data_IF_636049721088
#
_entry.id   IF_636049721088
#
_cell.length_a   1.000
_cell.length_b   1.000
_cell.length_c   1.000
_cell.angle_alpha   90.00
_cell.angle_beta   90.00
_cell.angle_gamma   90.00
#
_symmetry.space_group_name_H-M   'P 1'
#
loop_
_entity.id
_entity.type
_entity.pdbx_description
1 polymer ?
#
# COMPACT_ATOMS: atom_id res chain seq x y z
N UNK A 1 -21.53 -21.76 25.53
CA UNK A 1 -21.12 -21.13 24.16
C UNK A 1 -22.70 -21.74 23.44
N UNK A 2 -23.22 -20.99 22.81
CA UNK A 2 -24.41 -21.37 21.82
C UNK A 2 -23.33 -22.41 20.81
N UNK A 3 -23.54 -23.39 19.75
CA UNK A 3 -22.54 -23.92 18.91
C UNK A 3 -22.41 -22.94 17.62
N UNK A 4 -24.08 -22.39 16.97
CA UNK A 4 -23.87 -21.16 15.94
C UNK A 4 -23.30 -20.14 16.37
N UNK A 5 -22.54 -19.62 17.82
CA UNK A 5 -22.22 -18.24 17.73
C UNK A 5 -20.60 -18.46 16.98
N UNK A 6 -20.38 -17.13 16.77
CA UNK A 6 -19.16 -17.02 15.94
C UNK A 6 -17.90 -16.76 16.59
N UNK A 7 -16.64 -16.88 16.21
CA UNK A 7 -15.33 -16.38 16.85
C UNK A 7 -15.67 -14.82 16.92
N UNK A 8 -16.20 -14.37 16.45
CA UNK A 8 -16.17 -12.77 16.51
C UNK A 8 -17.17 -12.42 18.08
N UNK A 9 -18.34 -13.12 18.26
CA UNK A 9 -18.78 -13.38 19.29
C UNK A 9 -17.94 -13.56 20.85
N UNK A 10 -17.26 -15.29 20.35
CA UNK A 10 -16.50 -15.21 21.30
C UNK A 10 -15.61 -14.15 21.96
N UNK A 11 -14.82 -12.93 21.04
CA UNK A 11 -14.07 -12.23 21.32
C UNK A 11 -15.03 -11.38 22.07
N UNK A 12 -15.98 -10.66 21.46
CA UNK A 12 -16.85 -10.18 22.65
C UNK A 12 -17.14 -10.64 23.92
N UNK A 13 -17.40 -11.56 23.95
CA UNK A 13 -17.89 -12.39 25.54
C UNK A 13 -16.04 -12.37 26.29
N UNK A 14 -15.01 -12.24 25.46
CA UNK A 14 -13.60 -12.33 26.36
C UNK A 14 -13.15 -10.75 26.45
N UNK A 15 -13.93 -10.02 25.63
CA UNK A 15 -13.66 -8.63 25.55
C UNK A 15 -14.33 -7.88 26.86
N UNK A 16 -15.92 -9.02 27.59
CA UNK A 16 -16.85 -8.48 29.00
C UNK A 16 -15.78 -9.07 29.78
N UNK A 17 -15.52 -9.86 30.40
CA UNK A 17 -14.33 -10.08 30.91
C UNK A 17 -13.53 -9.65 30.99
N UNK A 18 -12.37 -9.12 30.19
CA UNK A 18 -11.09 -8.75 30.03
C UNK A 18 -10.67 -7.17 29.23
N UNK A 19 -11.71 -6.20 29.40
CA UNK A 19 -11.81 -4.91 29.03
C UNK A 19 -10.57 -4.53 28.42
N UNK A 20 -9.40 -5.38 28.10
CA UNK A 20 -8.23 -4.54 28.05
C UNK A 20 -7.61 -5.15 27.27
N UNK A 21 -8.41 -6.88 26.64
CA UNK A 21 -9.08 -7.08 25.65
C UNK A 21 -10.17 -7.11 24.04
N UNK A 22 -10.09 -5.79 23.69
CA UNK A 22 -11.13 -5.84 22.66
C UNK A 22 -10.79 -6.71 21.48
N UNK A 23 -12.10 -6.63 20.61
CA UNK A 23 -12.05 -8.06 19.59
C UNK A 23 -11.25 -8.00 18.84
N UNK A 24 -10.53 -6.75 17.96
CA UNK A 24 -9.70 -6.67 17.31
C UNK A 24 -7.65 -6.93 17.67
N UNK A 25 -7.91 -7.13 19.23
CA UNK A 25 -6.50 -6.96 19.84
C UNK A 25 -6.15 -8.78 19.98
N UNK A 26 -7.34 -9.36 19.93
CA UNK A 26 -7.56 -11.14 19.78
C UNK A 26 -7.39 -11.94 18.65
N UNK A 27 -6.45 -12.92 18.99
CA UNK A 27 -6.57 -13.91 17.91
C UNK A 27 -6.64 -15.39 18.49
N UNK A 28 -7.82 -15.88 18.10
CA UNK A 28 -8.03 -17.68 18.54
C UNK A 28 -8.03 -18.17 17.76
N UNK A 29 -7.33 -19.30 18.28
CA UNK A 29 -6.94 -20.77 17.77
C UNK A 29 -7.66 -21.79 18.55
N UNK A 30 -7.98 -22.91 17.62
CA UNK A 30 -8.18 -24.25 18.22
C UNK A 30 -6.69 -24.70 18.89
N UNK A 31 -5.51 -24.85 18.72
CA UNK A 31 -4.58 -25.10 19.35
C UNK A 31 -3.34 -24.06 19.37
N UNK A 32 -2.49 -24.38 20.36
CA UNK A 32 -1.18 -23.30 20.99
C UNK A 32 -0.67 -22.69 19.53
N UNK A 33 -0.36 -23.51 19.53
CA UNK A 33 0.92 -23.78 17.65
C UNK A 33 -0.23 -23.24 16.75
N UNK A 34 -1.45 -23.48 16.57
CA UNK A 34 -1.91 -23.45 15.34
C UNK A 34 -2.64 -22.18 14.17
N UNK A 35 -3.19 -22.06 13.40
CA UNK A 35 -3.90 -21.03 12.65
C UNK A 35 -4.96 -20.26 13.41
N UNK A 36 -4.60 -18.61 13.31
CA UNK A 36 -5.64 -18.47 14.03
C UNK A 36 -7.10 -18.49 13.42
N UNK A 37 -8.03 -18.68 13.53
CA UNK A 37 -9.65 -18.89 13.50
C UNK A 37 -10.38 -17.85 12.89
N UNK A 38 -11.12 -17.87 11.45
CA UNK A 38 -11.90 -16.75 11.04
C UNK A 38 -12.66 -16.59 11.83
N UNK A 39 -12.53 -14.82 11.96
CA UNK A 39 -14.09 -14.04 12.80
C UNK A 39 -15.36 -14.54 12.42
N UNK A 40 -15.65 -15.30 10.83
CA UNK A 40 -16.96 -15.90 10.43
C UNK A 40 -16.84 -16.96 10.62
N UNK A 41 -16.34 -17.91 11.36
CA UNK A 41 -16.27 -19.19 11.72
C UNK A 41 -17.29 -19.16 12.78
N UNK A 42 -17.95 -20.28 12.74
CA UNK A 42 -18.95 -20.71 13.88
C UNK A 42 -18.08 -21.99 14.54
N UNK A 43 -18.83 -22.13 16.15
CA UNK A 43 -18.24 -23.17 16.87
C UNK A 43 -18.51 -24.88 16.16
N UNK A 44 -20.03 -24.63 15.43
CA UNK A 44 -20.36 -25.87 15.31
C UNK A 44 -19.69 -26.23 13.57
N UNK A 45 -18.99 -25.27 13.02
CA UNK A 45 -18.28 -25.11 11.79
C UNK A 45 -16.77 -25.77 11.96
N UNK A 46 -16.20 -25.50 13.45
CA UNK A 46 -15.08 -26.12 13.59
C UNK A 46 -15.33 -26.94 14.40
N UNK A 47 -16.36 -27.63 14.40
CA UNK A 47 -16.37 -29.28 15.51
C UNK A 47 -15.92 -29.13 16.95
N UNK A 48 -16.15 -27.62 17.35
CA UNK A 48 -16.45 -27.26 18.73
C UNK A 48 -17.33 -28.41 19.47
N UNK A 49 -16.79 -29.16 20.36
CA UNK A 49 -17.45 -30.00 21.52
C UNK A 49 -17.79 -29.08 22.81
N UNK A 50 -18.65 -29.68 23.69
CA UNK A 50 -18.97 -29.25 25.10
C UNK A 50 -17.59 -29.81 25.87
N UNK A 51 -16.50 -28.89 26.58
CA UNK A 51 -15.54 -28.57 27.27
C UNK A 51 -14.38 -28.38 26.69
N UNK A 52 -14.07 -28.34 24.95
CA UNK A 52 -13.28 -28.10 24.36
C UNK A 52 -12.52 -26.52 24.65
N UNK A 53 -11.23 -26.47 24.80
CA UNK A 53 -10.73 -25.11 24.77
C UNK A 53 -10.36 -24.44 23.40
N UNK A 54 -10.44 -22.88 24.02
CA UNK A 54 -9.63 -22.09 22.93
C UNK A 54 -8.57 -21.45 23.34
N UNK A 55 -7.38 -20.84 22.68
CA UNK A 55 -6.27 -20.45 22.86
C UNK A 55 -5.97 -18.84 22.38
N UNK A 56 -6.38 -17.85 23.80
CA UNK A 56 -6.09 -17.16 22.94
C UNK A 56 -4.24 -16.74 23.29
N UNK A 57 -4.54 -15.66 22.09
CA UNK A 57 -2.88 -15.03 21.67
C UNK A 57 -3.44 -13.66 21.69
N UNK A 58 -2.96 -12.59 22.62
CA UNK A 58 -2.68 -11.38 22.91
C UNK A 58 -1.77 -10.41 21.37
N UNK A 59 -2.43 -9.99 20.66
CA UNK A 59 -2.08 -9.45 19.31
C UNK A 59 -1.34 -8.28 19.69
N UNK A 60 -1.56 -7.54 20.84
CA UNK A 60 -1.03 -6.18 21.12
C UNK A 60 -2.38 -4.95 20.60
N UNK A 61 -1.81 -3.99 21.38
CA UNK A 61 -2.56 -2.84 20.23
C UNK A 61 -2.95 -3.16 18.74
N UNK A 62 -3.48 -2.46 18.70
CA UNK A 62 -4.10 -2.73 16.63
C UNK A 62 -4.74 -1.21 16.66
N UNK A 63 -4.40 -1.26 15.21
CA UNK A 63 -5.22 0.14 14.26
C UNK A 63 -5.83 -0.35 12.76
N UNK A 64 -6.28 0.45 13.10
CA UNK A 64 -7.13 0.08 11.90
C UNK A 64 -7.17 0.61 10.50
N UNK A 65 -6.60 -0.51 9.33
CA UNK A 65 -6.04 0.08 7.93
C UNK A 65 -6.03 1.23 7.28
N UNK A 66 -7.25 1.54 7.68
CA UNK A 66 -8.09 2.40 6.71
C UNK A 66 -7.01 4.13 7.66
N UNK A 67 -6.94 4.15 9.34
CA UNK A 67 -6.10 5.26 9.62
C UNK A 67 -4.53 4.62 9.22
N UNK A 68 -3.95 3.80 8.76
CA UNK A 68 -2.80 3.03 8.78
C UNK A 68 -2.27 4.23 7.61
N UNK A 69 -2.88 3.40 6.50
CA UNK A 69 -2.74 3.83 5.42
C UNK A 69 -3.27 6.04 5.17
N UNK A 70 -3.72 6.39 5.57
CA UNK A 70 -4.30 7.71 5.45
C UNK A 70 -2.70 8.69 6.34
N UNK A 71 -2.29 8.36 7.49
CA UNK A 71 -1.20 8.27 8.27
C UNK A 71 0.16 8.44 7.32
N UNK A 72 0.42 7.26 6.85
CA UNK A 72 1.22 6.54 6.22
C UNK A 72 1.49 7.83 4.77
N UNK A 73 0.29 7.58 3.41
CA UNK A 73 0.44 9.11 2.83
C UNK A 73 0.17 10.46 3.51
N UNK A 74 -0.03 10.95 4.31
CA UNK A 74 -0.39 12.53 4.45
C UNK A 74 0.98 12.74 4.86
N UNK A 75 1.75 12.02 5.64
CA UNK A 75 3.10 12.45 5.94
C UNK A 75 3.84 12.99 4.64
N UNK A 76 4.54 11.93 3.78
CA UNK A 76 5.48 12.42 2.52
C UNK A 76 4.54 13.50 1.99
N UNK A 77 2.81 13.33 1.88
CA UNK A 77 2.74 14.60 0.81
C UNK A 77 2.96 15.93 2.06
N UNK A 78 2.45 15.99 3.28
CA UNK A 78 2.55 17.38 3.96
C UNK A 78 4.16 17.56 4.03
N UNK A 79 4.88 16.59 4.45
CA UNK A 79 6.64 16.90 4.32
C UNK A 79 7.00 17.39 2.87
N UNK A 80 6.98 16.80 1.94
CA UNK A 80 7.42 17.54 0.84
C UNK A 80 7.00 18.72 0.34
N UNK A 81 5.43 19.02 0.56
CA UNK A 81 4.80 20.38 0.46
C UNK A 81 5.81 21.34 1.64
N UNK A 82 6.07 21.40 2.90
CA UNK A 82 7.27 22.04 3.97
C UNK A 82 8.43 21.90 2.91
N UNK A 83 8.70 20.82 2.43
CA UNK A 83 10.12 21.26 1.57
C UNK A 83 10.38 22.84 0.11
N UNK A 84 9.11 22.14 -0.32
CA UNK A 84 8.80 23.29 -1.62
C UNK A 84 8.75 24.29 -1.07
N UNK A 85 8.10 25.19 0.37
CA UNK A 85 8.16 26.28 0.76
C UNK A 85 9.68 26.74 1.08
N UNK A 86 10.74 25.70 0.83
CA UNK A 86 11.95 26.18 1.27
C UNK A 86 12.37 26.84 2.74
N UNK A 87 12.16 26.37 3.92
CA UNK A 87 11.99 26.40 4.65
C UNK A 87 13.42 26.96 5.35
N UNK A 88 13.75 28.13 5.83
CA UNK A 88 15.13 28.69 6.68
C UNK A 88 15.97 27.70 6.95
N UNK A 89 15.32 27.25 8.03
CA UNK A 89 15.63 25.94 8.51
C UNK A 89 16.73 24.86 7.97
N UNK A 90 15.45 24.13 6.43
CA UNK A 90 16.65 23.59 6.12
C UNK A 90 17.49 24.22 4.67
N UNK A 91 16.99 25.38 4.27
CA UNK A 91 17.80 25.81 2.76
C UNK A 91 18.70 27.06 2.98
N UNK A 92 18.54 27.54 3.93
CA UNK A 92 19.43 29.04 4.58
C UNK A 92 17.84 30.26 4.55
N UNK A 93 18.26 30.98 4.99
CA UNK A 93 17.67 32.11 4.89
C UNK A 93 16.74 32.73 4.06
N UNK A 94 18.08 32.82 2.87
CA UNK A 94 17.02 33.43 1.40
C UNK A 94 16.67 32.28 0.44
N UNK A 95 16.65 31.56 0.61
CA UNK A 95 16.41 29.84 -0.30
C UNK A 95 15.43 30.27 -0.61
N UNK A 96 13.70 30.25 0.14
CA UNK A 96 12.64 31.13 -0.38
C UNK A 96 12.54 32.17 -1.51
N UNK A 97 13.18 32.78 -1.61
CA UNK A 97 13.78 34.60 -2.64
C UNK A 97 14.26 33.82 -3.88
N UNK A 98 14.95 32.52 -3.63
CA UNK A 98 15.37 32.23 -5.03
C UNK A 98 14.61 31.53 -6.15
N UNK A 99 14.59 31.58 -7.39
CA UNK A 99 13.78 31.04 -8.30
C UNK A 99 14.04 29.73 -8.15
N UNK A 100 12.95 28.62 -8.39
CA UNK A 100 12.75 27.64 -8.80
C UNK A 100 12.67 26.81 -10.82
N UNK A 101 13.19 26.08 -10.77
CA UNK A 101 13.19 25.29 -11.90
C UNK A 101 12.60 24.87 -12.10
N UNK A 102 11.74 24.79 -13.68
CA UNK A 102 9.95 24.34 -14.48
C UNK A 102 10.24 22.97 -13.82
N UNK A 103 10.84 22.00 -13.61
CA UNK A 103 11.12 20.67 -13.42
C UNK A 103 10.64 20.19 -12.18
N UNK A 104 11.23 21.32 -11.08
CA UNK A 104 10.43 21.15 -9.53
C UNK A 104 8.95 21.66 -9.70
N UNK A 105 8.36 22.84 -10.09
CA UNK A 105 7.08 22.38 -9.94
C UNK A 105 5.86 21.21 -10.91
N UNK A 106 6.88 20.66 -11.85
CA UNK A 106 6.28 19.74 -12.56
C UNK A 106 6.49 18.10 -11.33
N UNK A 107 7.45 18.17 -11.08
CA UNK A 107 7.77 17.11 -9.74
C UNK A 107 7.12 17.23 -8.65
N UNK A 108 6.41 18.64 -7.93
CA UNK A 108 5.70 18.80 -7.09
C UNK A 108 4.31 18.20 -7.40
N UNK A 109 3.84 18.57 -8.42
CA UNK A 109 2.83 18.43 -9.06
C UNK A 109 2.31 16.78 -9.28
N UNK A 110 3.63 16.15 -9.82
CA UNK A 110 3.44 14.84 -9.85
C UNK A 110 3.12 14.14 -8.33
N UNK A 111 3.87 14.71 -7.43
CA UNK A 111 4.05 14.07 -5.86
C UNK A 111 2.49 14.40 -5.35
N UNK A 112 2.32 16.28 -5.99
CA UNK A 112 1.06 16.15 -4.96
C UNK A 112 -0.09 14.96 -5.74
N UNK A 113 -0.41 15.01 -6.93
CA UNK A 113 -1.36 14.46 -7.48
C UNK A 113 -1.55 12.89 -7.03
N UNK A 114 -0.19 12.01 -6.62
CA UNK A 114 -0.30 10.36 -6.56
C UNK A 114 -0.15 10.64 -4.76
N UNK A 115 -0.16 11.33 -3.93
CA UNK A 115 -0.32 10.92 -2.81
C UNK A 115 -1.67 11.56 -2.26
N UNK A 116 -1.93 12.75 -3.24
CA UNK A 116 -3.50 12.98 -2.77
C UNK A 116 -4.35 12.27 -3.17
N UNK A 117 -4.03 11.45 -4.60
CA UNK A 117 -4.79 10.08 -5.12
C UNK A 117 -5.01 9.09 -4.20
N UNK A 118 -3.65 8.76 -3.87
CA UNK A 118 -3.45 7.76 -2.84
C UNK A 118 -4.41 7.56 -1.52
N UNK A 119 -4.45 9.17 -0.79
CA UNK A 119 -5.59 9.19 0.22
C UNK A 119 -6.83 9.35 -0.39
N UNK A 120 -6.96 9.63 -1.64
CA UNK A 120 -8.67 9.68 -1.97
C UNK A 120 -9.10 8.11 -2.33
N UNK A 121 -8.29 7.09 -2.54
CA UNK A 121 -8.22 5.63 -3.11
C UNK A 121 -8.51 5.18 -1.75
N UNK A 122 -7.76 5.58 -0.25
CA UNK A 122 -8.31 5.12 0.77
C UNK A 122 -9.08 5.24 1.63
N UNK A 123 -9.97 6.45 1.15
CA UNK A 123 -11.09 6.87 1.80
C UNK A 123 -12.12 6.19 1.02
N UNK A 124 -12.12 6.19 0.13
CA UNK A 124 -13.13 6.17 -0.98
C UNK A 124 -13.47 4.52 -1.96
N UNK A 125 -12.08 3.86 -2.13
CA UNK A 125 -12.00 2.88 -3.13
C UNK A 125 -11.85 1.56 -1.66
N UNK A 126 -10.81 1.59 -1.55
CA UNK A 126 -10.65 0.42 -0.50
C UNK A 126 -11.47 -0.09 0.30
N UNK A 127 -11.27 -1.40 0.21
CA UNK A 127 -12.06 -2.20 1.04
C UNK A 127 -10.93 -3.36 1.80
N UNK A 128 -10.80 -3.23 2.77
CA UNK A 128 -9.94 -3.88 3.72
C UNK A 128 -10.89 -5.06 4.13
N UNK A 129 -9.72 -6.45 4.24
CA UNK A 129 -10.90 -7.28 4.52
C UNK A 129 -10.40 -8.01 6.08
N UNK A 130 -8.89 -7.65 6.57
CA UNK A 130 -8.40 -7.57 7.71
C UNK A 130 -8.89 -6.05 8.35
N UNK A 131 -9.78 -6.17 9.62
CA UNK A 131 -9.81 -4.42 10.26
C UNK A 131 -8.92 -4.08 10.35
N UNK A 132 -7.69 -4.73 11.04
CA UNK A 132 -6.23 -3.91 11.44
C UNK A 132 -5.19 -4.53 12.11
N UNK A 133 -4.27 -3.35 12.20
CA UNK A 133 -2.62 -4.39 12.13
C UNK A 133 -1.97 -3.94 13.40
N UNK A 134 -1.15 -4.30 14.11
CA UNK A 134 -0.06 -3.83 14.85
C UNK A 134 0.33 -2.51 14.91
N UNK A 135 0.08 -1.63 16.01
CA UNK A 135 1.20 -0.39 16.01
C UNK A 135 2.10 0.12 15.58
N UNK A 136 3.16 -0.74 16.65
CA UNK A 136 4.53 -0.74 16.09
C UNK A 136 4.49 -0.99 14.48
N UNK A 137 3.77 -1.71 13.84
CA UNK A 137 3.93 -1.44 12.39
C UNK A 137 3.72 -0.10 11.32
N UNK A 138 2.70 0.80 12.10
CA UNK A 138 2.62 2.38 11.91
C UNK A 138 3.79 2.81 11.44
N UNK A 139 4.62 2.99 12.55
CA UNK A 139 5.92 3.93 13.06
C UNK A 139 6.59 3.08 12.07
N UNK A 140 6.90 1.63 11.44
CA UNK A 140 8.00 1.07 10.66
C UNK A 140 7.52 2.21 9.37
N UNK A 141 6.25 1.76 8.75
CA UNK A 141 5.82 2.50 7.11
C UNK A 141 5.85 3.68 7.22
N UNK A 142 5.31 4.44 8.07
CA UNK A 142 5.78 6.15 8.28
C UNK A 142 7.09 6.67 7.98
N UNK A 143 7.72 5.63 8.58
CA UNK A 143 9.72 6.38 9.19
C UNK A 143 10.04 6.17 7.60
N UNK A 144 9.36 5.00 6.40
CA UNK A 144 10.04 4.87 5.57
C UNK A 144 9.06 5.73 4.71
N UNK A 145 8.00 6.41 4.42
CA UNK A 145 7.31 7.01 3.55
C UNK A 145 7.73 8.27 4.07
N UNK A 146 7.62 8.82 5.00
CA UNK A 146 8.10 10.13 5.09
C UNK A 146 9.21 10.67 5.30
N UNK A 147 10.17 9.85 5.91
CA UNK A 147 11.72 10.22 5.50
C UNK A 147 12.25 10.06 4.33
N UNK A 148 11.73 9.38 3.37
CA UNK A 148 11.52 9.54 2.06
C UNK A 148 11.27 10.72 1.19
N UNK A 149 10.25 10.83 1.77
CA UNK A 149 9.25 12.59 1.28
C UNK A 149 10.31 13.40 1.62
N UNK A 150 10.33 13.70 3.01
CA UNK A 150 11.65 14.63 3.10
C UNK A 150 12.89 14.68 2.50
N UNK A 151 13.96 13.51 2.68
CA UNK A 151 14.38 13.49 1.39
C UNK A 151 14.65 13.43 -0.14
N UNK A 152 13.76 13.15 -0.51
CA UNK A 152 13.50 13.43 -1.59
C UNK A 152 13.06 14.74 -2.02
N UNK A 153 12.38 15.29 -1.05
CA UNK A 153 11.30 16.99 -1.21
C UNK A 153 12.88 17.89 -1.07
N UNK A 154 13.41 17.70 0.03
CA UNK A 154 14.95 18.16 0.81
C UNK A 154 15.92 18.79 -1.01
N UNK A 155 16.41 17.23 -1.47
CA UNK A 155 17.60 17.07 -2.80
C UNK A 155 16.50 17.94 -4.09
N UNK A 156 15.27 17.87 -4.27
CA UNK A 156 14.55 18.14 -5.52
C UNK A 156 14.16 19.95 -5.71
N UNK A 157 14.01 20.44 -4.23
CA UNK A 157 13.69 21.59 -4.03
C UNK A 157 14.90 22.33 -3.86
N UNK A 158 15.83 21.92 -3.56
CA UNK A 158 16.88 22.78 -3.01
C UNK A 158 17.23 23.57 -4.05
N UNK A 159 17.86 24.88 -3.66
CA UNK A 159 18.05 26.12 -4.35
C UNK A 159 19.29 25.36 -4.99
N UNK A 160 20.30 24.22 -4.99
CA UNK A 160 21.57 24.19 -5.50
C UNK A 160 20.80 23.31 -6.87
N UNK A 161 19.64 22.95 -6.75
CA UNK A 161 19.07 21.73 -7.13
C UNK A 161 19.47 22.12 -9.08
N UNK A 162 20.37 21.38 -9.51
CA UNK A 162 21.03 21.62 -10.95
C UNK A 162 20.04 20.38 -12.18
N UNK A 163 18.71 21.03 -12.63
CA UNK A 163 17.88 20.39 -13.90
C UNK A 163 18.51 19.14 -14.76
N UNK A 164 17.78 18.29 -15.09
CA UNK A 164 18.48 17.67 -16.25
C UNK A 164 18.87 17.95 -17.04
N UNK A 165 19.72 17.99 -18.28
CA UNK A 165 20.29 18.36 -19.55
C UNK A 165 18.90 18.76 -20.48
N UNK A 166 18.78 20.17 -21.24
CA UNK A 166 18.32 20.43 -22.24
C UNK A 166 17.97 19.35 -23.13
N UNK A 167 18.99 18.88 -23.24
CA UNK A 167 18.91 17.75 -24.59
C UNK A 167 17.57 16.99 -23.97
N UNK A 168 17.74 16.22 -22.80
CA UNK A 168 16.72 15.80 -22.05
C UNK A 168 15.19 15.63 -22.34
N UNK A 169 14.94 17.21 -22.51
CA UNK A 169 13.13 17.92 -22.50
C UNK A 169 12.50 16.48 -23.38
N UNK A 170 12.52 15.85 -24.26
CA UNK A 170 12.01 14.89 -24.62
C UNK A 170 11.77 13.81 -23.74
N UNK A 171 12.38 13.37 -23.14
CA UNK A 171 12.41 11.94 -22.53
C UNK A 171 12.05 12.62 -21.04
N UNK A 172 12.00 13.92 -20.68
CA UNK A 172 10.94 14.16 -19.84
C UNK A 172 9.97 14.80 -19.44
N UNK A 173 9.44 14.81 -21.22
CA UNK A 173 8.05 15.04 -21.23
C UNK A 173 7.28 13.29 -21.61
N UNK A 174 7.99 12.78 -21.94
CA UNK A 174 7.73 11.25 -22.22
C UNK A 174 7.68 10.44 -20.69
N UNK A 175 8.85 10.78 -19.48
CA UNK A 175 8.46 10.09 -18.25
C UNK A 175 7.23 11.19 -17.63
N UNK A 176 7.13 12.61 -17.65
CA UNK A 176 5.46 12.59 -17.33
C UNK A 176 4.39 11.95 -18.00
N UNK A 177 4.25 11.66 -18.79
CA UNK A 177 3.37 11.10 -19.68
C UNK A 177 2.88 9.57 -19.24
N UNK A 178 4.58 8.90 -18.83
CA UNK A 178 4.44 7.84 -18.44
C UNK A 178 3.78 7.54 -16.74
N UNK A 179 4.46 8.68 -15.89
CA UNK A 179 3.75 8.92 -14.62
C UNK A 179 2.32 9.25 -14.34
N UNK A 180 1.65 9.71 -15.27
CA UNK A 180 0.36 10.43 -15.09
C UNK A 180 -0.39 9.33 -15.88
N UNK A 181 0.10 8.56 -16.68
CA UNK A 181 -0.47 7.08 -17.44
C UNK A 181 -0.51 6.05 -16.34
N UNK A 182 0.61 5.84 -15.47
CA UNK A 182 0.68 5.21 -14.31
C UNK A 182 -0.23 5.14 -13.45
N UNK A 183 -0.57 6.46 -13.39
CA UNK A 183 -1.42 7.14 -12.21
C UNK A 183 -2.55 6.71 -12.24
N UNK A 184 -3.40 6.69 -13.27
CA UNK A 184 -4.62 5.52 -13.63
C UNK A 184 -4.23 3.92 -12.98
N UNK A 185 -3.60 3.31 -12.56
CA UNK A 185 -3.70 2.20 -11.51
C UNK A 185 -4.90 2.60 -10.60
N UNK A 186 -5.74 3.67 -10.53
CA UNK A 186 -6.99 3.71 -9.76
C UNK A 186 -7.92 2.20 -11.11
N UNK A 187 -7.83 2.41 -11.40
CA UNK A 187 -8.78 0.95 -12.35
C UNK A 187 -8.21 -0.03 -11.97
N UNK A 188 -6.86 -0.57 -11.40
CA UNK A 188 -6.42 -1.68 -11.07
C UNK A 188 -7.10 -1.99 -9.52
N UNK A 189 -7.03 -0.89 -8.75
CA UNK A 189 -8.05 -1.00 -7.35
C UNK A 189 -9.26 -0.78 -7.31
N UNK A 190 -9.81 -0.13 -8.87
CA UNK A 190 -10.95 -0.19 -8.73
C UNK A 190 -11.90 -1.70 -9.14
N UNK A 191 -11.04 -2.47 -9.94
CA UNK A 191 -11.31 -3.89 -10.51
C UNK A 191 -11.07 -4.64 -9.65
N UNK A 192 -10.31 -4.68 -8.50
CA UNK A 192 -9.62 -4.97 -7.32
C UNK A 192 -10.18 -5.08 -6.09
N UNK A 193 -11.37 -4.13 -5.85
CA UNK A 193 -12.47 -3.74 -5.10
C UNK A 193 -13.82 -4.57 -5.60
N UNK A 194 -13.79 -4.52 -6.84
CA UNK A 194 -15.44 -5.31 -7.39
C UNK A 194 -15.27 -6.87 -7.44
N UNK A 195 -14.00 -7.33 -7.36
CA UNK A 195 -13.57 -8.65 -7.04
C UNK A 195 -14.21 -9.47 -5.61
N UNK A 196 -14.58 -7.83 -4.58
CA UNK A 196 -14.89 -8.56 -3.63
C UNK A 196 -16.91 -7.50 -3.24
N UNK A 197 -17.61 -8.67 -3.70
CA UNK A 197 -18.84 -7.73 -3.24
C UNK A 197 -19.22 -6.92 -1.99
N UNK A 198 -19.63 -6.42 -1.67
CA UNK A 198 -20.01 -5.67 -0.02
C UNK A 198 -20.44 -6.19 0.66
N UNK A 199 -19.73 -6.57 2.29
CA UNK A 199 -19.31 -7.63 2.72
C UNK A 199 -19.26 -8.88 2.71
N UNK A 200 -19.02 -9.59 1.62
CA UNK A 200 -18.08 -10.85 1.65
C UNK A 200 -16.77 -10.91 1.63
N UNK A 201 -16.08 -11.69 1.92
CA UNK A 201 -14.43 -12.00 2.11
C UNK A 201 -14.08 -13.03 1.31
N UNK A 202 -14.90 -13.53 0.19
CA UNK A 202 -14.33 -13.88 -0.72
C UNK A 202 -13.26 -13.63 -1.87
N UNK A 203 -12.30 -14.31 -2.26
CA UNK A 203 -11.24 -14.13 -3.18
C UNK A 203 -11.66 -14.79 -4.19
N UNK A 204 -11.30 -13.79 -4.62
CA UNK A 204 -11.22 -14.26 -6.63
C UNK A 204 -10.39 -13.86 -7.64
N UNK A 205 -9.96 -14.27 -8.32
CA UNK A 205 -8.54 -15.04 -9.91
C UNK A 205 -9.35 -12.99 -9.93
N UNK A 206 -8.17 -11.89 -9.89
CA UNK A 206 -8.33 -10.30 -10.78
C UNK A 206 -7.93 -10.94 -12.51
N UNK A 207 -8.83 -10.61 -13.32
CA UNK A 207 -8.52 -10.38 -14.53
C UNK A 207 -8.93 -9.35 -15.24
N UNK A 208 -8.46 -8.83 -16.36
CA UNK A 208 -8.78 -7.73 -17.37
C UNK A 208 -10.05 -8.15 -17.78
N UNK A 209 -10.27 -6.44 -18.02
CA UNK A 209 -11.44 -5.72 -17.88
C UNK A 209 -11.55 -5.21 -19.24
N UNK A 210 -12.60 -4.53 -19.82
CA UNK A 210 -12.73 -3.47 -21.15
C UNK A 210 -11.99 -2.52 -21.13
N UNK A 211 -11.29 -2.12 -19.51
CA UNK A 211 -10.09 -1.28 -19.18
C UNK A 211 -9.39 -1.48 -19.67
N UNK A 212 -8.08 -0.60 -20.65
CA UNK A 212 -6.79 -1.38 -21.19
C UNK A 212 -5.81 -1.38 -19.84
N UNK A 213 -5.99 -0.17 -19.13
CA UNK A 213 -5.29 -0.41 -17.77
C UNK A 213 -5.38 -1.75 -17.29
N UNK A 214 -6.24 -2.52 -16.94
CA UNK A 214 -6.45 -3.99 -16.56
C UNK A 214 -5.76 -5.15 -17.45
N UNK A 215 -5.50 -4.96 -18.72
CA UNK A 215 -4.74 -5.74 -19.50
C UNK A 215 -3.81 -6.23 -18.81
N UNK A 216 -2.92 -5.80 -17.88
CA UNK A 216 -1.75 -6.11 -17.62
C UNK A 216 -2.32 -7.39 -16.33
N UNK A 217 -3.44 -7.86 -15.71
CA UNK A 217 -3.46 -8.39 -15.37
C UNK A 217 -3.51 -10.15 -16.25
N UNK A 218 -3.37 -9.98 -17.68
CA UNK A 218 -3.10 -11.21 -18.43
C UNK A 218 -1.94 -11.32 -18.07
N UNK A 219 -0.47 -10.77 -17.55
CA UNK A 219 0.89 -11.17 -17.47
C UNK A 219 1.59 -11.14 -16.03
N UNK A 220 0.77 -10.24 -15.06
CA UNK A 220 0.98 -10.48 -14.04
C UNK A 220 -0.15 -10.83 -12.94
N UNK A 221 0.44 -10.79 -11.96
CA UNK A 221 -0.75 -11.20 -10.68
C UNK A 221 -0.82 -9.56 -9.78
N UNK A 222 0.02 -8.90 -9.78
CA UNK A 222 -0.11 -7.71 -8.73
C UNK A 222 0.49 -6.35 -10.12
N UNK A 223 -0.65 -6.01 -11.25
CA UNK A 223 -0.04 -5.19 -11.79
C UNK A 223 -0.32 -3.74 -11.35
N UNK A 224 -0.83 -3.08 -10.21
CA UNK A 224 -0.75 -2.34 -9.24
C UNK A 224 0.57 -1.82 -8.94
N UNK A 225 1.30 -3.13 -8.37
CA UNK A 225 2.62 -2.59 -8.55
C UNK A 225 3.84 -2.38 -9.38
N UNK A 226 3.35 -3.27 -10.48
CA UNK A 226 4.29 -2.58 -11.51
C UNK A 226 3.93 -1.00 -12.44
N UNK A 227 2.70 -0.73 -12.10
CA UNK A 227 2.29 0.55 -12.29
C UNK A 227 3.19 1.23 -11.19
N UNK A 228 3.19 1.05 -9.81
CA UNK A 228 3.38 1.72 -8.95
C UNK A 228 5.20 2.36 -9.14
N UNK A 229 5.82 0.97 -9.36
CA UNK A 229 7.32 0.84 -9.81
C UNK A 229 7.94 1.96 -11.23
N UNK A 230 7.03 1.56 -12.24
CA UNK A 230 7.10 2.51 -13.50
C UNK A 230 7.20 4.19 -13.34
N UNK A 231 5.77 4.28 -12.51
CA UNK A 231 5.59 5.97 -12.07
C UNK A 231 7.12 6.25 -11.18
N UNK A 232 7.19 5.49 -10.21
CA UNK A 232 8.37 6.02 -9.36
C UNK A 232 9.88 6.08 -10.34
N UNK A 233 10.12 5.41 -11.01
CA UNK A 233 11.28 4.98 -11.96
C UNK A 233 10.92 6.17 -13.15
N UNK A 234 10.28 6.49 -13.79
CA UNK A 234 9.50 7.52 -14.36
C UNK A 234 10.33 8.89 -13.82
N UNK A 235 9.68 9.04 -12.48
CA UNK A 235 9.88 10.18 -11.74
C UNK A 235 11.10 10.58 -11.29
N UNK A 236 12.07 9.27 -11.04
CA UNK A 236 13.32 9.45 -11.11
C UNK A 236 14.07 9.73 -12.19
N UNK A 237 13.96 9.03 -13.75
CA UNK A 237 14.15 9.99 -14.46
C UNK A 237 14.22 11.07 -15.02
N UNK A 238 13.01 11.30 -14.58
CA UNK A 238 12.44 13.16 -15.11
C UNK A 238 13.15 14.01 -13.90
N UNK A 239 13.34 13.71 -12.68
CA UNK A 239 14.61 14.65 -12.00
C UNK A 239 15.95 14.09 -11.68
N UNK A 240 16.42 13.02 -11.96
CA UNK A 240 17.72 12.75 -12.35
C UNK A 240 18.35 12.97 -10.48
N UNK A 241 17.25 12.44 -9.51
CA UNK A 241 17.48 12.65 -8.39
C UNK A 241 17.95 11.34 -7.64
N UNK A 242 18.98 11.23 -7.00
CA UNK A 242 19.46 9.86 -6.89
C UNK A 242 18.61 9.74 -5.26
N UNK A 243 18.00 10.18 -4.47
CA UNK A 243 17.11 9.79 -3.60
C UNK A 243 16.29 9.51 -4.00
N UNK A 244 15.39 10.14 -5.21
CA UNK A 244 14.14 8.99 -5.90
C UNK A 244 14.15 7.43 -6.49
N UNK A 245 15.73 7.46 -6.82
CA UNK A 245 16.15 6.40 -6.92
C UNK A 245 16.19 5.18 -6.49
N UNK A 246 16.96 5.75 -4.99
CA UNK A 246 16.54 4.90 -3.71
C UNK A 246 15.48 4.17 -3.18
N UNK A 247 14.68 5.13 -3.36
CA UNK A 247 13.18 5.08 -3.22
C UNK A 247 12.45 4.19 -4.04
N UNK A 248 12.81 4.05 -5.30
CA UNK A 248 12.20 3.59 -6.34
C UNK A 248 12.57 2.03 -6.24
N UNK A 249 13.57 1.80 -5.77
CA UNK A 249 14.67 0.53 -5.42
C UNK A 249 13.93 -0.39 -4.32
N UNK A 250 14.15 0.16 -2.83
CA UNK A 250 13.60 0.03 -1.98
C UNK A 250 11.91 -0.60 -2.10
N UNK A 251 11.17 0.61 -2.34
CA UNK A 251 10.03 -0.16 -3.21
C UNK A 251 9.87 -0.97 -3.55
N UNK A 252 10.68 -0.88 -5.16
CA UNK A 252 10.58 -2.66 -5.95
C UNK A 252 10.90 -3.29 -4.99
N UNK A 253 11.54 -3.65 -4.43
CA UNK A 253 11.96 -4.85 -3.59
C UNK A 253 10.93 -5.17 -2.59
N UNK A 254 10.60 -4.52 -1.76
CA UNK A 254 9.29 -5.11 -1.00
C UNK A 254 8.17 -5.21 -1.71
N UNK A 255 7.59 -4.40 -2.73
CA UNK A 255 6.51 -4.94 -3.35
C UNK A 255 6.77 -6.09 -4.30
N UNK A 256 8.17 -6.09 -4.72
CA UNK A 256 8.35 -7.69 -5.35
C UNK A 256 8.36 -9.09 -4.43
N UNK A 257 8.52 -8.87 -2.97
CA UNK A 257 8.50 -9.73 -2.15
C UNK A 257 6.75 -9.77 -1.80
N UNK A 258 6.08 -8.90 -1.89
CA UNK A 258 5.05 -9.35 -1.63
C UNK A 258 4.18 -9.47 -2.99
N UNK A 259 4.60 -9.22 -4.03
CA UNK A 259 3.88 -9.79 -5.04
C UNK A 259 4.27 -11.56 -5.15
N UNK A 260 5.21 -11.98 -5.10
CA UNK A 260 5.87 -13.30 -4.73
C UNK A 260 4.85 -14.04 -4.04
N UNK A 261 4.95 -13.45 -2.76
CA UNK A 261 4.11 -13.91 -1.80
C UNK A 261 2.45 -13.77 -2.45
N UNK A 262 1.99 -13.10 -2.85
CA UNK A 262 0.37 -13.53 -3.64
C UNK A 262 0.45 -13.87 -4.70
N UNK A 263 1.53 -14.11 -5.44
CA UNK A 263 1.28 -15.16 -6.80
C UNK A 263 1.20 -16.64 -6.39
N UNK A 264 2.40 -16.86 -5.24
CA UNK A 264 2.19 -18.33 -4.55
C UNK A 264 1.25 -18.46 -3.93
N UNK A 265 0.40 -17.65 -3.20
CA UNK A 265 -0.82 -17.90 -2.45
C UNK A 265 -1.89 -18.05 -3.92
N UNK A 266 -2.11 -17.41 -5.02
CA UNK A 266 -3.10 -17.33 -5.94
C UNK A 266 -3.01 -18.67 -6.41
N UNK A 267 -1.57 -19.48 -7.12
CA UNK A 267 -1.22 -20.55 -7.35
C UNK A 267 -1.53 -21.70 -6.40
N UNK A 268 -2.13 -21.60 -5.52
CA UNK A 268 -2.47 -22.57 -4.27
C UNK A 268 -3.55 -22.71 -3.32
N UNK A 269 -4.23 -21.14 -3.78
CA UNK A 269 -5.75 -21.50 -3.72
C UNK A 269 -6.26 -22.08 -4.96
N UNK A 270 -5.99 -21.23 -6.20
CA UNK A 270 -6.77 -21.20 -7.44
C UNK A 270 -6.65 -22.47 -8.17
N UNK A 271 -6.40 -23.55 -8.37
CA UNK A 271 -7.03 -24.59 -9.22
C UNK A 271 -6.61 -24.09 -10.93
N UNK A 272 -7.27 -23.10 -11.71
CA UNK A 272 -7.42 -22.45 -12.79
C UNK A 272 -6.79 -20.97 -12.88
N UNK A 273 -5.51 -20.86 -11.49
CA UNK A 273 -5.06 -19.52 -12.03
C UNK A 273 -4.18 -19.79 -13.46
N UNK A 274 -3.81 -18.96 -14.04
CA UNK A 274 -3.16 -19.17 -15.41
C UNK A 274 -1.65 -18.97 -15.02
N UNK A 275 -0.99 -20.18 -15.76
CA UNK A 275 0.43 -20.09 -15.40
C UNK A 275 1.32 -19.80 -15.79
N UNK A 276 1.26 -18.78 -16.90
CA UNK A 276 2.31 -17.73 -17.30
C UNK A 276 2.50 -16.12 -17.04
N UNK A 277 1.38 -16.39 -16.19
CA UNK A 277 1.24 -15.00 -15.14
C UNK A 277 2.54 -14.93 -14.81
N UNK A 278 3.35 -14.04 -14.87
CA UNK A 278 4.31 -13.63 -13.23
C UNK A 278 4.09 -13.07 -12.13
N UNK A 279 4.52 -12.47 -11.27
CA UNK A 279 4.25 -11.84 -10.10
C UNK A 279 3.99 -10.25 -10.49
N UNK A 280 4.93 -9.66 -10.77
CA UNK A 280 5.28 -8.29 -10.45
C UNK A 280 6.13 -7.63 -12.08
N UNK A 281 6.81 -8.21 -12.89
CA UNK A 281 7.28 -8.01 -13.91
C UNK A 281 7.09 -8.73 -15.11
N UNK A 282 6.30 -7.92 -15.65
CA UNK A 282 5.88 -9.10 -17.49
C UNK A 282 7.16 -9.92 -17.64
N UNK A 283 6.68 -11.20 -18.02
CA UNK A 283 8.11 -12.06 -18.69
C UNK A 283 9.37 -12.56 -17.52
N UNK A 284 9.26 -11.38 -17.10
CA UNK A 284 10.45 -11.57 -15.88
C UNK A 284 9.99 -12.69 -14.29
N UNK A 285 9.38 -11.85 -13.32
CA UNK A 285 9.23 -12.23 -12.32
C UNK A 285 8.03 -11.64 -12.06
#
# INVERSE_FOLDING_TARGET
VDPSATITDIKKQVHRIKPKLYPDRQSLKSEPKGKSLRDNETLKSLNFKSGSQLYLKDLGPQIGWKTVFLVEYFGPLALYLVTYTRPSLFYGADAHTKPMHFVVHVAAGCWVIHYAKRLLETLFVHRFSHGTMPIMNLFKNCSYYWLFGMYIGYYVNHPLYTPPSKDAKKDRFFCLLLFLACSRKLSIHVALRNLRPSGTKERKIPVATANPFTWLFGMVSCPNYTYEVMAWLSFTVMTQCVPAGLFTLAGFYQMAVWALGKHRNYKKEFPNYPKDRKAIVPFVL
#
